data_IF_211544897438
#
_entry.id   IF_211544897438
#
_cell.length_a   1.000
_cell.length_b   1.000
_cell.length_c   1.000
_cell.angle_alpha   90.00
_cell.angle_beta   90.00
_cell.angle_gamma   90.00
#
_symmetry.space_group_name_H-M   'P 1'
#
loop_
_entity.id
_entity.type
_entity.pdbx_description
1 polymer ?
#
# COMPACT_ATOMS: atom_id res chain seq x y z
N UNK A 1 -31.22 -22.98 15.26
CA UNK A 1 -31.03 -21.85 16.64
C UNK A 1 -29.79 -21.82 17.49
N UNK A 2 -28.89 -21.11 16.69
CA UNK A 2 -27.72 -20.84 17.37
C UNK A 2 -28.09 -20.22 18.99
N UNK A 3 -27.74 -20.86 19.94
CA UNK A 3 -27.64 -20.27 21.66
C UNK A 3 -26.43 -19.04 21.06
N UNK A 4 -27.08 -17.44 21.67
CA UNK A 4 -25.68 -16.79 21.62
C UNK A 4 -25.27 -16.97 22.98
N UNK A 5 -23.57 -17.32 23.07
CA UNK A 5 -22.87 -17.60 23.86
C UNK A 5 -22.73 -16.83 25.50
N UNK A 6 -23.55 -15.99 25.28
CA UNK A 6 -23.40 -14.73 26.05
C UNK A 6 -24.45 -14.53 26.72
N UNK A 7 -25.42 -15.18 26.32
CA UNK A 7 -27.16 -15.38 27.53
C UNK A 7 -26.51 -15.69 28.75
N UNK A 8 -26.28 -14.61 29.92
CA UNK A 8 -26.70 -14.47 30.95
C UNK A 8 -25.01 -14.38 31.94
N UNK A 9 -24.14 -13.56 31.07
CA UNK A 9 -23.00 -12.98 30.86
C UNK A 9 -23.15 -11.67 32.13
N UNK A 10 -23.04 -11.51 33.51
CA UNK A 10 -23.09 -10.42 33.87
C UNK A 10 -21.69 -9.90 33.97
N UNK A 11 -21.50 -8.66 33.13
CA UNK A 11 -20.29 -8.01 33.01
C UNK A 11 -19.57 -7.46 34.87
N UNK A 12 -18.80 -7.95 35.39
CA UNK A 12 -19.09 -7.61 36.60
C UNK A 12 -18.34 -6.37 37.07
N UNK A 13 -17.87 -5.31 36.29
CA UNK A 13 -17.23 -4.09 36.24
C UNK A 13 -18.56 -3.05 36.08
N UNK A 14 -19.68 -3.24 35.76
CA UNK A 14 -20.92 -2.14 35.26
C UNK A 14 -20.90 -1.42 36.65
N UNK A 15 -21.04 -2.16 37.50
CA UNK A 15 -21.36 -1.77 38.93
C UNK A 15 -20.54 -1.74 40.60
N UNK A 16 -18.99 -1.24 39.53
CA UNK A 16 -17.91 -0.98 40.55
C UNK A 16 -17.88 0.62 40.61
N UNK A 17 -17.97 0.96 41.87
CA UNK A 17 -18.85 2.23 42.30
C UNK A 17 -17.15 3.31 42.12
N UNK A 18 -16.11 2.80 42.35
CA UNK A 18 -14.92 2.94 41.78
C UNK A 18 -14.52 3.35 40.58
N UNK A 19 -14.99 2.76 39.98
CA UNK A 19 -14.64 2.61 38.55
C UNK A 19 -14.93 4.20 37.58
N UNK A 20 -16.23 4.70 37.99
CA UNK A 20 -16.89 5.87 37.68
C UNK A 20 -17.31 6.89 38.88
N UNK A 21 -16.79 8.44 39.46
CA UNK A 21 -17.17 9.18 39.67
C UNK A 21 -17.87 9.89 38.51
N UNK A 22 -19.52 10.13 39.47
CA UNK A 22 -20.55 10.65 38.52
C UNK A 22 -20.21 12.02 37.99
N UNK A 23 -19.37 12.60 37.86
CA UNK A 23 -18.79 13.26 36.72
C UNK A 23 -18.16 13.08 35.48
N UNK A 24 -17.38 11.75 35.54
CA UNK A 24 -16.69 11.41 34.53
C UNK A 24 -18.21 10.43 33.69
N UNK A 25 -18.66 10.12 34.31
CA UNK A 25 -20.10 9.19 34.09
C UNK A 25 -21.12 9.89 33.07
N UNK A 26 -20.82 11.63 33.62
CA UNK A 26 -21.34 12.60 32.76
C UNK A 26 -20.74 12.49 31.31
N UNK A 27 -19.22 12.92 31.59
CA UNK A 27 -18.59 12.78 30.32
C UNK A 27 -18.43 11.66 29.40
N UNK A 28 -18.77 10.63 29.84
CA UNK A 28 -18.26 9.25 29.01
C UNK A 28 -19.90 8.88 28.58
N UNK A 29 -20.66 9.60 28.88
CA UNK A 29 -22.41 9.03 28.43
C UNK A 29 -22.40 10.29 26.96
N UNK A 30 -21.71 11.36 27.37
CA UNK A 30 -22.04 12.39 26.53
C UNK A 30 -20.72 11.84 25.18
N UNK A 31 -19.78 11.96 25.54
CA UNK A 31 -18.60 11.31 24.35
C UNK A 31 -19.72 10.40 23.41
N UNK A 32 -19.76 9.29 24.31
CA UNK A 32 -20.68 7.93 23.64
C UNK A 32 -21.82 8.52 22.75
N UNK A 33 -23.21 9.47 23.23
CA UNK A 33 -24.28 9.90 22.72
C UNK A 33 -23.31 10.46 20.97
N UNK A 34 -22.43 11.33 21.66
CA UNK A 34 -21.84 12.17 19.87
C UNK A 34 -21.34 10.90 19.42
N UNK A 35 -20.94 10.47 19.79
CA UNK A 35 -20.06 9.01 18.91
C UNK A 35 -20.91 8.15 18.09
N UNK A 36 -21.86 7.91 18.57
CA UNK A 36 -23.30 7.55 18.06
C UNK A 36 -23.94 7.97 16.82
N UNK A 37 -23.87 9.48 17.46
CA UNK A 37 -24.99 10.04 16.77
C UNK A 37 -23.66 10.39 15.18
N UNK A 38 -22.47 10.53 15.13
CA UNK A 38 -21.84 11.31 14.23
C UNK A 38 -21.02 9.95 13.34
N UNK A 39 -21.48 8.79 13.86
CA UNK A 39 -20.24 7.74 13.32
C UNK A 39 -21.31 6.43 13.07
N UNK A 40 -22.12 6.22 12.97
CA UNK A 40 -23.63 5.43 12.39
C UNK A 40 -22.75 4.42 11.51
N UNK A 41 -22.35 4.83 10.72
CA UNK A 41 -21.78 3.80 9.89
C UNK A 41 -20.39 2.81 10.49
N UNK A 42 -19.64 3.26 11.78
CA UNK A 42 -18.87 2.37 12.18
C UNK A 42 -19.73 1.20 13.12
N UNK A 43 -20.82 1.63 13.62
CA UNK A 43 -21.55 1.03 14.16
C UNK A 43 -22.34 -0.74 13.12
N UNK A 44 -22.79 -0.02 12.38
CA UNK A 44 -23.02 -1.07 10.91
C UNK A 44 -22.13 -1.76 10.97
N UNK A 45 -20.93 -1.33 10.22
CA UNK A 45 -20.10 -2.34 9.72
C UNK A 45 -19.36 -3.30 10.89
N UNK A 46 -18.91 -2.81 12.32
CA UNK A 46 -19.02 -3.84 13.22
C UNK A 46 -20.04 -4.61 13.51
N UNK A 47 -21.42 -4.50 13.23
CA UNK A 47 -22.74 -5.59 13.19
C UNK A 47 -22.59 -6.39 12.17
N UNK A 48 -22.18 -6.03 10.94
CA UNK A 48 -22.19 -7.04 9.41
C UNK A 48 -20.80 -7.43 10.31
N UNK A 49 -19.90 -7.51 10.57
CA UNK A 49 -18.35 -8.02 10.95
C UNK A 49 -19.31 -9.11 12.10
N UNK A 50 -20.60 -9.29 12.64
CA UNK A 50 -20.78 -10.45 13.65
C UNK A 50 -20.79 -9.51 15.07
N UNK A 51 -20.49 -8.54 15.31
CA UNK A 51 -20.29 -8.30 16.49
C UNK A 51 -21.54 -7.41 16.99
N UNK A 52 -22.07 -7.94 18.42
CA UNK A 52 -23.13 -7.85 18.89
C UNK A 52 -23.28 -5.79 19.29
N UNK A 53 -24.52 -5.27 18.95
CA UNK A 53 -24.58 -3.63 18.91
C UNK A 53 -24.23 -3.45 20.65
N UNK A 54 -25.08 -3.76 21.88
CA UNK A 54 -24.52 -4.06 23.22
C UNK A 54 -23.31 -4.10 23.20
N UNK A 55 -22.58 -5.15 22.97
CA UNK A 55 -21.11 -5.31 23.23
C UNK A 55 -20.04 -4.08 22.45
N UNK A 56 -20.34 -3.60 21.55
CA UNK A 56 -19.56 -2.55 20.57
C UNK A 56 -20.04 -1.53 21.94
N UNK A 57 -21.34 -0.99 22.33
CA UNK A 57 -21.20 -0.26 22.99
C UNK A 57 -20.58 -0.17 24.08
N UNK A 58 -20.82 -1.27 24.60
CA UNK A 58 -19.91 -1.97 26.40
C UNK A 58 -18.47 -1.55 25.58
N UNK A 59 -17.44 -1.80 24.94
CA UNK A 59 -16.43 -1.48 24.86
C UNK A 59 -15.83 -0.23 24.19
N UNK A 60 -17.21 0.19 23.51
CA UNK A 60 -16.76 2.05 23.48
C UNK A 60 -17.06 2.62 24.81
N UNK A 61 -17.67 2.38 25.60
CA UNK A 61 -17.76 2.81 27.00
C UNK A 61 -16.33 2.63 27.53
N UNK A 62 -15.77 1.34 27.83
CA UNK A 62 -14.89 0.92 28.19
C UNK A 62 -13.53 1.28 27.59
N UNK A 63 -13.73 1.84 26.85
CA UNK A 63 -12.84 2.26 26.36
C UNK A 63 -12.47 4.33 25.92
N UNK A 64 -13.48 4.64 26.34
CA UNK A 64 -14.03 6.11 26.38
C UNK A 64 -13.26 6.35 28.10
N UNK A 65 -13.77 5.21 28.86
CA UNK A 65 -13.40 5.29 30.51
C UNK A 65 -12.11 5.44 30.60
N UNK A 66 -11.06 4.03 29.60
CA UNK A 66 -9.97 4.41 30.16
C UNK A 66 -9.14 5.48 29.13
N UNK A 67 -9.92 6.54 28.32
CA UNK A 67 -8.83 7.14 27.67
C UNK A 67 -9.30 8.81 28.54
N UNK A 68 -10.38 8.63 29.31
CA UNK A 68 -10.71 9.70 30.14
C UNK A 68 -9.82 10.20 31.38
N UNK A 69 -9.23 8.56 31.76
CA UNK A 69 -9.19 8.20 32.98
C UNK A 69 -7.64 8.17 33.15
N UNK A 70 -6.33 7.52 32.46
CA UNK A 70 -5.36 6.55 32.33
C UNK A 70 -4.24 7.27 30.97
N UNK A 71 -5.18 7.72 30.13
CA UNK A 71 -4.29 7.93 28.70
C UNK A 71 -3.33 9.04 28.94
N UNK A 72 -2.43 8.62 28.62
CA UNK A 72 -1.37 9.95 28.09
C UNK A 72 -2.09 10.39 26.84
N UNK A 73 -3.13 10.97 26.47
CA UNK A 73 -3.59 11.64 25.59
C UNK A 73 -3.04 12.49 24.52
N UNK A 74 -1.13 12.52 24.75
CA UNK A 74 -0.12 13.48 23.64
C UNK A 74 -0.18 12.45 22.59
N UNK A 75 0.30 11.32 23.93
CA UNK A 75 0.45 9.83 22.78
C UNK A 75 -0.37 9.94 21.14
N UNK A 76 0.30 9.25 20.28
CA UNK A 76 -0.04 8.59 18.60
C UNK A 76 -1.25 7.75 19.53
N UNK A 77 -2.38 7.47 18.82
CA UNK A 77 -3.44 6.40 18.68
C UNK A 77 -3.28 4.62 18.61
N UNK A 78 -1.95 4.53 18.41
CA UNK A 78 -1.27 3.73 18.44
C UNK A 78 -0.50 2.88 19.74
N UNK A 79 0.34 4.11 20.15
CA UNK A 79 0.95 3.91 21.91
C UNK A 79 -0.01 4.02 22.83
N UNK A 80 -1.46 4.60 22.35
CA UNK A 80 -2.50 4.35 23.19
C UNK A 80 -3.42 2.98 23.16
N UNK A 81 -4.08 2.62 22.16
CA UNK A 81 -3.89 1.09 21.83
C UNK A 81 -2.94 0.39 22.18
N UNK A 82 -1.99 0.47 22.30
CA UNK A 82 -0.82 -0.86 22.85
C UNK A 82 -0.82 -0.56 24.53
N UNK A 83 -1.16 0.83 25.24
CA UNK A 83 -1.31 0.64 26.70
C UNK A 83 -2.64 -0.04 26.86
N UNK A 84 -3.29 0.20 26.83
CA UNK A 84 -4.99 -0.52 26.34
C UNK A 84 -4.80 -1.52 26.70
N UNK A 85 -4.18 -2.54 25.59
CA UNK A 85 -3.77 -3.98 25.43
C UNK A 85 -3.24 -4.61 26.50
N UNK A 86 -1.96 -4.09 27.22
CA UNK A 86 -1.07 -4.44 28.24
C UNK A 86 -1.79 -4.16 29.33
N UNK A 87 -2.52 -3.35 29.70
CA UNK A 87 -3.37 -3.17 30.79
C UNK A 87 -4.87 -4.18 31.00
N UNK A 88 -5.43 -4.06 30.03
CA UNK A 88 -6.73 -4.98 29.94
C UNK A 88 -6.58 -6.41 28.64
N UNK A 89 -5.91 -7.25 29.12
CA UNK A 89 -5.44 -7.80 28.07
C UNK A 89 -6.40 -9.23 27.50
N UNK A 90 -7.41 -9.17 28.55
CA UNK A 90 -9.16 -9.81 28.74
C UNK A 90 -9.82 -9.13 26.90
N UNK A 91 -9.74 -7.99 27.55
CA UNK A 91 -10.48 -7.43 25.49
C UNK A 91 -9.81 -8.26 24.65
N UNK A 92 -8.48 -8.32 24.32
CA UNK A 92 -7.96 -9.15 23.45
C UNK A 92 -8.49 -10.56 23.26
N UNK A 93 -8.54 -11.12 24.35
CA UNK A 93 -8.70 -12.62 24.62
C UNK A 93 -10.48 -12.93 24.24
N UNK A 94 -11.88 -11.41 24.88
CA UNK A 94 -13.00 -11.77 23.82
C UNK A 94 -13.40 -11.62 22.90
N UNK A 95 -12.34 -10.74 22.47
CA UNK A 95 -12.36 -10.28 20.75
C UNK A 95 -12.01 -11.12 20.17
N UNK A 96 -10.99 -12.25 20.03
CA UNK A 96 -10.79 -13.45 19.31
C UNK A 96 -11.92 -14.48 19.86
N UNK A 97 -12.64 -14.48 21.15
CA UNK A 97 -13.35 -15.25 20.54
C UNK A 97 -14.82 -14.98 19.76
N UNK A 98 -14.62 -13.86 19.26
CA UNK A 98 -16.00 -13.17 18.16
C UNK A 98 -15.73 -13.73 16.98
N UNK A 99 -14.36 -14.62 16.50
CA UNK A 99 -14.04 -14.81 15.35
C UNK A 99 -14.13 -13.92 14.48
N UNK A 100 -14.14 -12.84 14.66
CA UNK A 100 -13.68 -11.64 13.82
C UNK A 100 -12.04 -11.20 13.18
N UNK A 101 -11.80 -11.46 12.31
CA UNK A 101 -10.21 -11.10 11.63
C UNK A 101 -9.54 -10.08 12.32
N UNK A 102 -8.24 -10.06 13.20
CA UNK A 102 -7.84 -9.58 14.22
C UNK A 102 -7.22 -7.92 13.49
N UNK A 103 -7.31 -8.01 12.15
CA UNK A 103 -6.46 -6.87 11.49
C UNK A 103 -8.06 -6.03 11.06
N UNK A 104 -8.90 -6.20 10.70
CA UNK A 104 -10.51 -5.95 11.23
C UNK A 104 -10.61 -4.96 12.65
N UNK A 105 -10.42 -5.58 13.56
CA UNK A 105 -10.44 -5.35 14.68
C UNK A 105 -9.29 -3.79 15.24
N UNK A 106 -8.31 -4.41 14.74
CA UNK A 106 -7.08 -3.44 15.53
C UNK A 106 -7.40 -2.14 14.40
N UNK A 107 -8.03 -2.21 12.98
CA UNK A 107 -8.61 -0.94 12.54
C UNK A 107 -9.76 -0.51 12.82
N UNK A 108 -10.77 -0.78 13.52
CA UNK A 108 -11.59 0.05 14.19
C UNK A 108 -11.66 0.47 14.84
N UNK A 109 -10.61 -0.30 16.27
CA UNK A 109 -9.89 0.74 17.46
C UNK A 109 -9.60 1.82 17.11
N UNK A 110 -8.70 1.51 16.40
CA UNK A 110 -7.07 2.79 16.06
C UNK A 110 -8.25 4.12 15.54
N UNK A 111 -9.24 3.55 14.85
CA UNK A 111 -10.12 4.61 14.09
C UNK A 111 -10.97 5.38 15.04
N UNK A 112 -11.66 4.55 16.12
CA UNK A 112 -12.42 4.70 17.35
C UNK A 112 -11.79 5.76 18.39
N UNK A 113 -10.09 5.04 18.72
CA UNK A 113 -9.36 5.99 19.72
C UNK A 113 -9.36 7.58 19.03
N UNK A 114 -8.90 7.30 17.48
CA UNK A 114 -8.92 9.09 17.06
C UNK A 114 -9.99 9.84 16.86
N UNK A 115 -11.51 9.12 17.04
CA UNK A 115 -12.49 10.08 16.72
C UNK A 115 -13.18 9.97 18.54
N UNK A 116 -12.43 9.16 19.20
CA UNK A 116 -12.65 10.00 20.69
C UNK A 116 -11.80 10.75 21.39
N UNK A 117 -10.91 10.49 21.01
CA UNK A 117 -9.83 12.02 21.12
C UNK A 117 -10.23 12.79 20.53
N UNK A 118 -10.83 13.05 19.66
CA UNK A 118 -11.12 14.82 19.35
C UNK A 118 -12.67 14.87 20.17
N UNK A 119 -13.51 13.74 20.23
CA UNK A 119 -14.33 14.31 21.19
C UNK A 119 -14.18 14.69 22.51
N UNK A 120 -13.12 14.21 23.14
CA UNK A 120 -12.45 14.42 24.72
C UNK A 120 -12.30 15.81 24.47
N UNK A 121 -11.11 16.44 23.67
CA UNK A 121 -10.31 17.31 23.76
C UNK A 121 -10.75 18.46 23.16
N UNK A 122 -11.98 18.02 22.94
CA UNK A 122 -13.10 19.97 22.79
C UNK A 122 -12.23 20.41 21.67
N UNK A 123 -11.47 19.29 20.61
CA UNK A 123 -11.07 20.36 19.25
C UNK A 123 -11.79 20.99 18.25
N UNK A 124 -11.75 22.17 18.87
CA UNK A 124 -11.54 23.18 17.27
C UNK A 124 -10.16 22.89 16.56
N UNK A 125 -9.88 22.50 15.51
CA UNK A 125 -8.92 22.23 15.14
C UNK A 125 -7.47 23.14 15.20
N UNK A 126 -6.52 22.68 16.57
CA UNK A 126 -5.44 23.43 16.46
C UNK A 126 -4.67 23.73 14.96
N UNK A 127 -4.01 25.11 14.75
CA UNK A 127 -3.50 25.16 13.88
C UNK A 127 -2.91 23.51 13.05
N UNK A 128 -3.97 23.05 12.69
CA UNK A 128 -3.81 21.76 12.09
C UNK A 128 -2.34 21.60 10.83
N UNK A 129 -1.53 20.73 10.85
CA UNK A 129 -0.63 20.46 9.41
C UNK A 129 -1.76 21.41 8.13
N UNK A 130 -1.51 22.10 8.09
CA UNK A 130 -2.35 22.94 7.31
C UNK A 130 -3.67 21.50 6.08
N UNK A 131 -4.86 22.44 5.99
CA UNK A 131 -5.92 21.75 5.84
C UNK A 131 -5.45 20.06 5.30
N UNK A 132 -5.65 18.90 6.38
CA UNK A 132 -5.63 17.52 5.36
C UNK A 132 -6.23 17.26 4.37
N UNK A 133 -5.49 16.92 3.51
CA UNK A 133 -6.65 16.48 2.19
C UNK A 133 -8.08 16.26 2.56
N UNK A 134 -8.95 17.64 2.40
CA UNK A 134 -10.64 17.05 2.78
C UNK A 134 -10.66 15.80 2.84
N UNK A 135 -11.97 15.33 2.94
CA UNK A 135 -12.40 14.16 3.15
C UNK A 135 -12.22 13.46 1.68
N UNK A 136 -10.94 12.62 2.12
CA UNK A 136 -10.54 11.96 0.80
C UNK A 136 -11.96 11.11 -0.18
N UNK A 137 -12.04 11.35 -1.29
CA UNK A 137 -13.03 10.91 -2.19
C UNK A 137 -13.36 9.46 -1.79
N UNK A 138 -14.78 9.60 -1.58
CA UNK A 138 -15.59 8.20 -0.93
C UNK A 138 -14.66 7.19 -1.80
N UNK A 139 -14.69 6.22 -0.89
CA UNK A 139 -14.52 4.78 -1.45
C UNK A 139 -14.87 4.44 -2.89
N UNK A 140 -13.52 3.97 -3.78
CA UNK A 140 -14.12 3.54 -5.33
C UNK A 140 -14.46 2.44 -4.66
N UNK A 141 -16.31 1.87 -5.20
CA UNK A 141 -16.38 0.58 -4.61
C UNK A 141 -14.90 -0.47 -5.01
N UNK A 142 -15.50 -1.35 -4.30
CA UNK A 142 -14.71 -2.64 -4.49
C UNK A 142 -13.38 -2.42 -4.13
N UNK A 143 -12.20 -1.06 -3.90
CA UNK A 143 -11.22 -0.80 -3.10
C UNK A 143 -11.16 -0.57 -1.75
N UNK A 144 -9.98 -0.81 -0.95
CA UNK A 144 -10.30 -0.53 0.25
C UNK A 144 -9.65 0.91 0.17
N UNK A 145 -10.35 1.24 1.53
CA UNK A 145 -9.38 2.97 1.75
C UNK A 145 -7.86 2.91 2.21
N UNK A 146 -7.75 3.82 1.77
CA UNK A 146 -5.86 4.09 1.74
C UNK A 146 -5.62 4.21 3.32
N UNK A 147 -4.35 3.18 3.66
CA UNK A 147 -4.45 2.95 5.01
C UNK A 147 -2.56 3.86 4.56
N UNK A 148 -1.92 4.38 5.47
CA UNK A 148 -0.54 4.33 5.78
C UNK A 148 0.35 3.95 6.88
N UNK A 149 1.32 3.16 5.98
CA UNK A 149 2.13 2.15 6.37
C UNK A 149 3.17 2.84 6.76
N UNK A 150 3.59 4.18 7.41
CA UNK A 150 4.29 5.18 7.60
C UNK A 150 5.69 5.15 6.80
N UNK A 151 6.88 5.38 7.53
CA UNK A 151 8.08 5.54 6.92
C UNK A 151 8.54 7.05 6.14
N UNK A 152 9.41 7.51 6.16
CA UNK A 152 9.32 8.83 5.52
C UNK A 152 10.34 8.83 3.75
N UNK A 153 9.32 8.36 2.76
CA UNK A 153 10.26 8.05 1.44
C UNK A 153 10.46 9.10 0.57
N UNK A 154 12.02 9.28 0.25
CA UNK A 154 12.26 10.33 -0.79
C UNK A 154 12.23 10.26 -2.46
N UNK A 155 11.36 8.93 -2.82
CA UNK A 155 11.22 8.58 -3.93
C UNK A 155 9.80 7.28 -3.83
N UNK A 156 9.29 7.55 -5.38
CA UNK A 156 8.19 6.74 -5.70
C UNK A 156 8.44 5.18 -4.78
N UNK A 157 7.65 4.35 -4.09
CA UNK A 157 7.97 2.73 -3.93
C UNK A 157 7.74 2.03 -5.01
N UNK A 158 8.51 0.89 -5.37
CA UNK A 158 8.46 0.06 -5.78
C UNK A 158 7.92 -1.07 -5.04
N UNK A 159 7.24 -2.42 -5.93
CA UNK A 159 6.84 -3.25 -5.38
C UNK A 159 7.08 -4.75 -5.84
N UNK A 160 7.07 -5.84 -5.48
CA UNK A 160 6.69 -7.07 -6.07
C UNK A 160 6.08 -7.93 -5.05
N UNK A 161 5.94 -9.80 -5.92
CA UNK A 161 5.56 -10.68 -4.89
C UNK A 161 5.61 -11.82 -5.54
N UNK A 162 6.44 -12.63 -4.49
CA UNK A 162 7.09 -14.27 -5.09
C UNK A 162 5.85 -15.26 -4.73
N UNK A 163 5.25 -14.58 -3.96
CA UNK A 163 3.79 -15.41 -3.99
C UNK A 163 2.48 -15.12 -3.18
N UNK A 164 1.68 -16.40 -2.92
CA UNK A 164 0.21 -15.65 -2.15
C UNK A 164 0.41 -15.08 -0.76
N UNK A 165 -0.21 -14.11 -0.58
CA UNK A 165 0.05 -13.65 0.60
C UNK A 165 1.42 -13.07 1.09
N UNK A 166 2.59 -12.69 0.02
CA UNK A 166 3.51 -12.36 0.68
C UNK A 166 3.36 -10.85 -0.55
N UNK A 167 3.98 -9.60 -0.11
CA UNK A 167 4.47 -8.25 -0.75
C UNK A 167 5.80 -8.32 -0.42
N UNK A 168 6.60 -7.42 -0.65
CA UNK A 168 7.95 -6.53 -0.88
C UNK A 168 7.75 -5.17 -1.51
N UNK A 169 7.60 -4.24 -0.35
CA UNK A 169 7.81 -3.10 -0.93
C UNK A 169 8.96 -2.34 -0.40
N UNK A 170 9.46 -1.51 -1.81
CA UNK A 170 10.99 -1.10 -1.31
C UNK A 170 11.02 0.60 -1.71
N UNK A 171 11.95 1.70 -1.39
CA UNK A 171 11.85 2.74 -1.78
C UNK A 171 12.88 3.56 -1.12
N UNK A 172 13.44 4.29 -1.46
CA UNK A 172 14.50 5.38 -0.82
C UNK A 172 13.89 6.23 0.32
N UNK A 173 14.59 5.87 1.15
CA UNK A 173 15.05 6.74 2.36
C UNK A 173 15.81 7.99 2.57
N UNK A 174 15.78 9.21 3.68
CA UNK A 174 16.13 10.07 3.92
C UNK A 174 17.65 9.52 3.72
N UNK A 175 18.11 8.79 3.93
CA UNK A 175 19.84 8.74 3.66
C UNK A 175 20.32 8.24 1.93
N UNK A 176 19.11 8.09 1.29
CA UNK A 176 19.66 7.42 -0.10
C UNK A 176 19.43 5.61 0.34
N UNK A 177 19.89 5.16 1.05
CA UNK A 177 19.61 3.93 1.11
C UNK A 177 18.27 3.32 1.06
N UNK A 178 18.14 2.11 0.37
CA UNK A 178 17.23 1.31 -0.07
C UNK A 178 16.42 0.74 1.12
N UNK A 179 15.60 1.00 1.15
CA UNK A 179 14.80 0.76 2.50
C UNK A 179 13.78 -0.45 1.77
N UNK A 180 13.52 -1.25 2.87
CA UNK A 180 12.49 -2.29 2.18
C UNK A 180 11.65 -2.86 3.67
N UNK A 181 10.27 -2.86 3.53
CA UNK A 181 8.75 -3.42 4.19
C UNK A 181 8.23 -4.85 3.33
N UNK A 182 7.92 -5.05 4.13
CA UNK A 182 6.54 -6.92 3.74
C UNK A 182 5.35 -7.44 4.84
N UNK A 183 4.90 -7.94 3.92
CA UNK A 183 3.80 -8.46 4.34
C UNK A 183 4.29 -9.48 4.29
N UNK A 184 3.90 -10.63 5.47
CA UNK A 184 4.12 -11.58 5.56
C UNK A 184 2.73 -12.62 5.69
N UNK A 185 1.33 -12.22 5.48
CA UNK A 185 0.27 -12.82 5.24
C UNK A 185 -0.84 -12.51 6.46
N UNK A 186 -0.10 -12.01 7.71
CA UNK A 186 -0.42 -11.57 8.77
C UNK A 186 -0.50 -9.81 8.77
N UNK A 187 1.38 -9.50 8.97
CA UNK A 187 1.22 -8.37 9.54
C UNK A 187 2.24 -7.79 7.84
N UNK A 188 2.24 -6.43 8.51
CA UNK A 188 3.78 -5.71 7.63
C UNK A 188 4.87 -5.83 8.94
N UNK A 189 6.09 -6.04 8.60
CA UNK A 189 7.39 -5.78 8.89
C UNK A 189 7.42 -4.57 9.24
N UNK A 190 8.99 -4.15 10.18
CA UNK A 190 9.06 -2.83 10.47
C UNK A 190 10.42 -2.73 8.95
N UNK A 191 10.47 -1.31 8.79
CA UNK A 191 11.85 -1.16 7.86
C UNK A 191 12.35 -1.60 7.76
N UNK A 192 13.22 -2.19 6.94
CA UNK A 192 14.91 -2.65 6.89
C UNK A 192 15.34 -2.08 6.11
N UNK A 193 16.60 -1.69 6.42
CA UNK A 193 17.67 -0.84 5.78
C UNK A 193 18.47 -1.55 4.73
N UNK A 194 18.49 -2.01 3.61
CA UNK A 194 19.34 -2.47 2.68
C UNK A 194 20.82 -1.63 2.02
N UNK A 195 21.03 -0.83 2.40
CA UNK A 195 22.10 -0.19 1.76
C UNK A 195 21.50 0.95 0.25
N UNK A 196 23.17 1.05 0.48
CA UNK A 196 23.05 1.52 -1.31
C UNK A 196 23.05 3.40 -1.31
N UNK A 197 23.29 3.54 -2.65
CA UNK A 197 23.09 4.81 -2.69
C UNK A 197 22.31 5.28 -4.05
N UNK A 198 21.26 5.60 -3.96
CA UNK A 198 19.85 5.54 -4.92
C UNK A 198 20.08 6.94 -5.16
N UNK A 199 19.65 7.41 -6.33
CA UNK A 199 18.80 8.17 -7.20
C UNK A 199 17.95 8.50 -7.86
N UNK A 200 17.26 7.36 -7.74
CA UNK A 200 15.78 6.89 -8.24
C UNK A 200 14.99 5.80 -7.41
N UNK A 201 13.50 5.64 -7.76
CA UNK A 201 12.83 5.01 -6.91
C UNK A 201 13.51 3.03 -7.14
N UNK A 202 12.74 2.43 -6.17
CA UNK A 202 13.75 1.00 -6.90
C UNK A 202 12.61 0.59 -7.83
N UNK A 203 12.73 -0.45 -8.96
CA UNK A 203 12.15 -1.64 -9.44
C UNK A 203 12.12 -3.08 -8.54
N UNK A 204 10.88 -3.80 -8.72
CA UNK A 204 11.63 -4.74 -7.93
C UNK A 204 10.60 -5.89 -9.03
N UNK A 205 10.89 -7.17 -8.68
CA UNK A 205 10.56 -8.34 -9.39
C UNK A 205 10.79 -9.73 -9.17
N UNK A 206 10.35 -10.91 -8.74
CA UNK A 206 9.75 -12.01 -8.55
C UNK A 206 10.14 -12.57 -9.94
N UNK A 207 11.09 -13.83 -10.26
CA UNK A 207 10.54 -14.51 -11.04
C UNK A 207 10.19 -16.31 -10.42
N UNK A 208 10.27 -16.23 -9.14
CA UNK A 208 10.17 -17.46 -8.09
C UNK A 208 9.74 -17.25 -6.66
N UNK A 209 9.55 -18.42 -6.03
CA UNK A 209 9.14 -18.45 -4.79
C UNK A 209 10.52 -18.02 -4.07
N UNK A 210 10.39 -17.55 -2.88
CA UNK A 210 11.73 -16.83 -2.16
C UNK A 210 12.95 -15.83 -3.00
N UNK A 211 12.55 -15.53 -3.96
CA UNK A 211 13.31 -14.68 -4.40
C UNK A 211 13.00 -13.11 -4.96
N UNK A 212 13.23 -12.74 -4.80
CA UNK A 212 12.82 -10.62 -4.86
C UNK A 212 14.29 -10.61 -5.66
N UNK A 213 14.27 -9.68 -6.86
CA UNK A 213 15.26 -9.34 -7.42
C UNK A 213 15.12 -7.22 -7.63
N UNK A 214 15.97 -6.60 -6.88
CA UNK A 214 15.25 -5.32 -7.35
C UNK A 214 16.61 -4.47 -7.91
N UNK A 215 16.60 -3.23 -8.92
CA UNK A 215 17.04 -2.48 -9.55
C UNK A 215 17.13 -1.11 -9.22
N UNK A 216 18.03 -0.25 -9.36
CA UNK A 216 18.12 1.12 -8.64
C UNK A 216 19.05 1.74 -9.61
N UNK A 217 18.96 3.17 -10.12
CA UNK A 217 19.47 4.30 -10.31
C UNK A 217 20.85 4.54 -9.43
N UNK A 218 21.99 4.21 -9.83
CA UNK A 218 22.94 4.42 -8.81
C UNK A 218 22.98 6.24 -8.80
N UNK A 219 24.07 6.64 -8.27
CA UNK A 219 24.90 7.79 -7.97
C UNK A 219 26.18 8.28 -9.58
N UNK A 220 26.39 7.21 -9.93
CA UNK A 220 26.74 7.06 -11.11
C UNK A 220 26.01 6.93 -12.31
N UNK A 221 25.07 7.12 -12.39
CA UNK A 221 23.89 6.73 -13.08
C UNK A 221 23.87 5.58 -13.90
N UNK A 222 24.44 4.64 -13.22
CA UNK A 222 24.34 3.14 -14.12
C UNK A 222 23.20 2.30 -13.39
N UNK A 223 22.45 1.46 -13.52
CA UNK A 223 22.05 0.16 -13.39
C UNK A 223 22.50 -0.47 -12.16
N UNK A 224 22.28 -0.65 -11.02
CA UNK A 224 22.60 -1.50 -9.56
C UNK A 224 21.49 -2.39 -9.37
N UNK A 225 22.10 -3.51 -9.23
CA UNK A 225 21.29 -4.94 -8.81
C UNK A 225 21.52 -5.48 -7.38
N UNK A 226 20.37 -5.79 -6.90
CA UNK A 226 20.88 -6.35 -5.64
C UNK A 226 19.47 -7.61 -5.30
N UNK A 227 19.66 -8.49 -4.95
CA UNK A 227 18.66 -9.96 -4.80
C UNK A 227 18.44 -10.29 -3.25
N UNK A 228 17.38 -11.24 -3.28
CA UNK A 228 16.84 -11.67 -2.20
C UNK A 228 17.13 -13.27 -2.70
N UNK A 229 18.16 -14.14 -2.18
CA UNK A 229 18.44 -15.34 -2.62
C UNK A 229 17.43 -16.53 -2.08
N UNK A 230 16.51 -15.98 -0.81
CA UNK A 230 15.57 -17.23 -0.13
C UNK A 230 16.16 -17.19 1.52
N UNK A 231 17.63 -17.04 1.55
CA UNK A 231 18.05 -16.62 2.99
C UNK A 231 18.98 -15.29 3.32
N UNK A 232 19.74 -14.69 2.37
CA UNK A 232 20.00 -13.29 2.36
C UNK A 232 20.23 -12.56 0.78
N UNK A 233 20.39 -10.99 1.59
CA UNK A 233 20.47 -10.32 0.20
C UNK A 233 21.84 -10.35 -0.25
N UNK A 234 22.19 -10.04 -1.06
CA UNK A 234 23.44 -10.38 -1.90
C UNK A 234 23.99 -9.12 -1.47
N UNK A 235 25.27 -8.73 -2.14
CA UNK A 235 26.21 -7.46 -2.38
C UNK A 235 25.42 -6.69 -3.51
N UNK A 236 25.41 -5.48 -3.46
CA UNK A 236 25.40 -4.59 -4.75
C UNK A 236 25.92 -5.22 -6.37
N UNK A 237 25.62 -5.12 -7.07
CA UNK A 237 26.52 -5.18 -8.15
C UNK A 237 25.45 -3.77 -9.32
N UNK A 238 26.89 -3.80 -10.24
CA UNK A 238 26.80 -2.72 -11.58
C UNK A 238 26.35 -3.70 -12.25
N UNK A 239 25.28 -3.18 -13.22
CA UNK A 239 24.95 -3.60 -14.49
C UNK A 239 24.85 -2.53 -15.54
N UNK A 240 25.91 -1.41 -15.30
CA UNK A 240 26.50 -0.40 -15.96
C UNK A 240 25.36 0.63 -16.61
N UNK A 241 25.15 1.19 -18.21
CA UNK A 241 24.59 2.03 -18.70
C UNK A 241 24.45 3.12 -18.10
N UNK A 242 23.49 4.43 -18.83
CA UNK A 242 23.68 5.75 -18.66
C UNK A 242 22.35 5.89 -18.65
N UNK A 243 21.58 5.70 -17.47
CA UNK A 243 19.89 6.19 -16.93
C UNK A 243 19.83 7.34 -16.41
N UNK A 244 18.37 7.77 -17.26
CA UNK A 244 17.78 9.23 -16.39
C UNK A 244 16.64 8.93 -16.00
N UNK A 245 16.11 8.24 -15.86
CA UNK A 245 14.53 7.42 -15.31
C UNK A 245 14.86 6.49 -14.00
N UNK A 246 14.35 6.38 -13.11
CA UNK A 246 14.36 4.54 -12.20
C UNK A 246 13.62 3.78 -13.62
N UNK A 247 14.27 2.58 -13.11
CA UNK A 247 14.17 1.31 -14.09
C UNK A 247 12.64 0.71 -13.49
N UNK A 248 12.78 -0.57 -14.56
CA UNK A 248 11.35 -1.12 -14.25
C UNK A 248 11.77 -2.46 -14.57
N UNK A 249 11.18 -3.60 -14.39
CA UNK A 249 11.41 -5.17 -14.43
C UNK A 249 10.79 -5.49 -14.38
N UNK A 250 10.39 -6.54 -15.54
CA UNK A 250 9.59 -8.18 -15.71
C UNK A 250 10.49 -9.26 -15.75
N UNK A 251 9.47 -10.64 -15.28
CA UNK A 251 10.05 -11.71 -15.51
C UNK A 251 9.10 -12.49 -16.18
N UNK A 252 9.25 -13.54 -17.28
CA UNK A 252 8.02 -14.14 -17.52
C UNK A 252 8.53 -15.87 -17.34
N UNK A 253 9.03 -15.97 -16.69
CA UNK A 253 9.35 -17.46 -15.96
C UNK A 253 10.87 -17.13 -14.95
N UNK A 254 11.40 -18.67 -14.50
CA UNK A 254 12.58 -18.98 -13.57
C UNK A 254 13.66 -18.41 -14.42
N UNK A 255 14.73 -17.75 -13.49
CA UNK A 255 16.04 -17.41 -14.21
C UNK A 255 15.91 -16.24 -15.29
N UNK A 256 14.32 -16.14 -15.57
CA UNK A 256 14.82 -14.59 -16.77
C UNK A 256 14.31 -13.56 -15.83
N UNK A 257 15.20 -12.35 -16.23
CA UNK A 257 14.91 -11.23 -15.80
C UNK A 257 14.99 -10.09 -17.23
N UNK A 258 13.97 -9.17 -16.54
CA UNK A 258 14.43 -7.95 -18.06
C UNK A 258 14.26 -6.97 -17.62
N UNK A 259 14.71 -6.11 -17.87
CA UNK A 259 14.71 -4.68 -17.12
C UNK A 259 15.31 -3.88 -18.04
N UNK A 260 14.38 -2.57 -18.10
CA UNK A 260 13.80 -1.17 -19.01
C UNK A 260 14.18 0.16 -18.30
N UNK A 261 14.61 1.08 -18.86
CA UNK A 261 15.12 2.30 -18.47
C UNK A 261 14.80 3.64 -19.79
N UNK A 262 14.54 4.21 -19.07
CA UNK A 262 14.76 5.73 -20.30
C UNK A 262 16.37 5.46 -20.12
N UNK A 263 16.52 6.17 -21.62
CA UNK A 263 18.04 6.00 -21.38
C UNK A 263 18.38 7.76 -21.79
N UNK A 264 19.86 8.25 -22.43
CA UNK A 264 20.20 9.88 -22.41
C UNK A 264 19.69 10.24 -23.59
N UNK A 265 19.10 9.51 -24.27
CA UNK A 265 18.80 9.97 -25.31
C UNK A 265 17.44 9.97 -25.55
N UNK A 266 16.35 9.97 -24.65
CA UNK A 266 15.07 9.42 -23.59
C UNK A 266 14.30 8.18 -24.90
N UNK A 267 14.91 7.31 -25.01
CA UNK A 267 14.64 6.29 -25.74
C UNK A 267 14.14 5.20 -24.74
N UNK A 268 13.47 4.19 -25.26
CA UNK A 268 13.41 2.95 -24.29
C UNK A 268 14.80 2.04 -24.44
N UNK A 269 15.22 1.63 -23.30
CA UNK A 269 16.63 0.89 -23.78
C UNK A 269 15.91 -0.64 -22.95
N UNK A 270 16.62 -1.50 -23.12
CA UNK A 270 16.62 -2.95 -22.41
C UNK A 270 17.10 -3.66 -22.00
N UNK A 271 17.63 -4.67 -21.21
CA UNK A 271 18.78 -5.25 -20.35
C UNK A 271 18.02 -6.50 -20.12
N UNK A 272 18.78 -7.44 -20.42
CA UNK A 272 17.93 -8.79 -19.43
C UNK A 272 19.32 -9.98 -19.27
N UNK A 273 18.95 -10.66 -18.11
CA UNK A 273 19.10 -11.61 -17.70
C UNK A 273 18.69 -13.21 -18.17
N UNK A 274 19.27 -13.91 -18.64
CA UNK A 274 18.91 -15.23 -19.90
C UNK A 274 19.00 -16.72 -19.16
N UNK A 275 19.58 -16.38 -17.54
CA UNK A 275 19.66 -17.31 -17.01
C UNK A 275 20.93 -18.34 -16.32
N UNK A 276 22.03 -16.97 -17.55
CA UNK A 276 23.78 -17.73 -17.37
C UNK A 276 24.35 -16.17 -17.25
N UNK A 277 23.81 -14.89 -18.27
CA UNK A 277 24.24 -13.66 -17.91
C UNK A 277 23.66 -12.68 -18.54
N UNK A 278 23.67 -11.39 -17.81
CA UNK A 278 23.70 -10.42 -18.20
C UNK A 278 23.65 -10.01 -20.01
N UNK A 279 23.15 -9.73 -21.15
CA UNK A 279 23.19 -8.93 -22.24
C UNK A 279 23.32 -7.93 -22.15
N UNK A 280 23.57 -7.27 -23.45
CA UNK A 280 23.95 -6.00 -24.10
C UNK A 280 22.52 -5.22 -23.62
N UNK A 281 22.80 -3.89 -23.57
CA UNK A 281 22.27 -3.02 -23.80
C UNK A 281 21.16 -2.56 -25.37
N UNK A 282 20.08 -2.96 -25.29
CA UNK A 282 19.54 -2.79 -26.92
C UNK A 282 18.49 -1.44 -26.48
N UNK A 283 18.90 -0.64 -27.72
CA UNK A 283 17.42 0.28 -27.76
C UNK A 283 16.42 -0.29 -28.45
N UNK A 284 15.51 0.07 -27.73
CA UNK A 284 13.80 -0.18 -28.12
C UNK A 284 13.11 1.02 -28.79
N UNK A 285 13.59 1.84 -28.87
CA UNK A 285 13.43 3.73 -29.50
C UNK A 285 12.02 3.92 -28.94
N UNK A 286 11.41 5.25 -29.11
CA UNK A 286 10.34 5.64 -28.71
C UNK A 286 10.99 6.67 -28.39
N UNK A 287 9.98 7.74 -27.65
CA UNK A 287 10.33 9.20 -26.57
C UNK A 287 9.49 9.23 -25.29
N UNK A 288 10.38 8.95 -24.53
CA UNK A 288 9.47 8.29 -23.26
C UNK A 288 9.70 9.85 -22.58
N UNK A 289 8.84 10.53 -21.50
CA UNK A 289 8.82 11.47 -20.33
C UNK A 289 9.28 11.24 -19.82
N UNK A 290 8.73 10.02 -18.63
CA UNK A 290 9.00 9.09 -17.43
C UNK A 290 10.28 8.28 -17.39
N UNK A 291 9.87 7.24 -15.96
CA UNK A 291 10.50 5.87 -15.78
C UNK A 291 9.06 5.13 -16.83
N UNK A 292 9.86 4.38 -17.33
CA UNK A 292 9.09 2.57 -17.60
C UNK A 292 8.65 1.97 -16.85
N UNK A 293 7.48 1.18 -16.84
CA UNK A 293 6.65 0.06 -16.25
C UNK A 293 6.94 -0.86 -17.00
N UNK A 294 7.38 -2.16 -16.31
CA UNK A 294 7.22 -3.52 -17.19
C UNK A 294 6.35 -4.22 -16.32
N UNK A 295 6.33 -5.41 -16.84
CA UNK A 295 4.94 -6.79 -16.66
C UNK A 295 4.69 -7.66 -17.49
N UNK A 296 5.36 -8.63 -17.05
CA UNK A 296 4.34 -10.45 -17.91
C UNK A 296 3.53 -11.03 -17.07
N UNK A 297 2.65 -11.48 -18.33
CA UNK A 297 1.68 -12.00 -17.53
C UNK A 297 1.37 -13.75 -18.16
N UNK A 298 2.58 -14.02 -18.97
CA UNK A 298 2.44 -15.39 -19.64
C UNK A 298 3.98 -15.16 -20.05
N UNK A 299 4.26 -16.80 -20.45
CA UNK A 299 5.83 -17.34 -21.21
C UNK A 299 5.68 -16.22 -22.30
N UNK A 300 7.77 -15.83 -22.49
CA UNK A 300 7.68 -15.13 -23.88
C UNK A 300 6.53 -13.86 -24.09
N UNK A 301 6.07 -13.15 -23.06
CA UNK A 301 4.94 -12.19 -23.21
C UNK A 301 6.00 -10.81 -22.45
N UNK A 302 6.40 -9.42 -22.77
CA UNK A 302 6.65 -8.87 -21.97
C UNK A 302 5.66 -7.12 -22.68
N UNK A 303 5.07 -6.67 -21.63
CA UNK A 303 4.13 -5.28 -21.77
C UNK A 303 5.04 -4.27 -21.26
N UNK A 304 5.62 -3.30 -21.91
CA UNK A 304 5.97 -1.95 -21.04
C UNK A 304 5.16 -0.85 -21.48
N UNK A 305 4.90 0.15 -20.46
CA UNK A 305 4.41 1.23 -20.53
C UNK A 305 5.19 2.44 -20.28
N UNK A 306 4.55 3.44 -20.66
CA UNK A 306 5.47 4.98 -19.96
C UNK A 306 4.61 5.97 -20.24
N UNK A 307 4.99 7.23 -20.26
CA UNK A 307 4.45 8.30 -20.24
C UNK A 307 5.04 8.82 -21.77
N UNK A 308 4.46 9.10 -22.55
CA UNK A 308 4.69 10.02 -24.00
C UNK A 308 4.70 11.38 -23.84
N UNK A 309 4.77 12.21 -24.89
CA UNK A 309 5.27 13.51 -25.62
C UNK A 309 4.45 14.26 -25.19
N UNK A 310 2.80 14.06 -25.15
CA UNK A 310 1.77 14.43 -24.76
C UNK A 310 0.74 14.01 -23.15
N UNK A 311 2.07 13.95 -22.93
CA UNK A 311 1.43 13.00 -21.25
C UNK A 311 0.53 11.99 -21.44
N UNK A 312 0.43 11.53 -22.15
CA UNK A 312 -0.49 10.06 -22.93
C UNK A 312 0.19 8.73 -22.33
N UNK A 313 -0.71 7.70 -21.73
CA UNK A 313 0.09 6.46 -21.91
C UNK A 313 0.34 5.95 -23.10
N UNK A 314 1.89 5.46 -23.06
CA UNK A 314 2.26 4.91 -24.58
C UNK A 314 2.57 3.17 -23.92
N UNK A 315 1.99 2.34 -24.74
CA UNK A 315 2.47 1.32 -24.70
C UNK A 315 3.44 0.24 -26.02
N UNK A 316 3.86 -0.65 -25.56
CA UNK A 316 4.95 -1.29 -26.52
C UNK A 316 4.85 -2.94 -25.59
N UNK A 317 4.69 -3.99 -27.04
CA UNK A 317 4.86 -5.48 -25.96
C UNK A 317 6.27 -6.57 -26.86
N UNK A 318 6.64 -7.40 -26.29
CA UNK A 318 7.09 -8.49 -27.01
C UNK A 318 5.65 -9.57 -27.14
N UNK A 319 5.74 -10.15 -28.22
CA UNK A 319 4.83 -11.19 -28.33
C UNK A 319 5.45 -12.64 -28.48
N UNK A 320 6.76 -12.80 -27.94
CA UNK A 320 7.85 -13.96 -28.11
C UNK A 320 8.77 -14.25 -29.49
N UNK A 321 8.79 -13.38 -30.14
CA UNK A 321 9.09 -13.15 -31.51
C UNK A 321 9.94 -11.69 -32.04
N UNK A 322 8.94 -10.82 -31.16
CA UNK A 322 9.64 -9.57 -31.90
C UNK A 322 8.57 -8.45 -30.93
N UNK A 323 9.71 -7.24 -30.67
CA UNK A 323 8.81 -6.00 -30.09
C UNK A 323 7.74 -5.56 -31.33
N UNK A 324 6.71 -4.80 -30.49
CA UNK A 324 5.43 -4.05 -31.39
C UNK A 324 5.98 -2.89 -31.51
N UNK A 325 5.93 -2.49 -32.15
CA UNK A 325 5.25 -0.52 -32.78
C UNK A 325 5.07 0.30 -31.27
N UNK A 326 5.49 1.82 -31.01
CA UNK A 326 4.80 2.11 -29.61
C UNK A 326 3.55 2.61 -30.25
N UNK A 327 2.24 2.17 -29.10
CA UNK A 327 1.02 2.89 -29.59
C UNK A 327 0.38 3.23 -28.48
N UNK A 328 -0.09 4.56 -28.61
CA UNK A 328 -1.02 6.09 -27.40
C UNK A 328 -2.14 4.99 -26.88
N UNK A 329 -2.40 4.87 -25.99
CA UNK A 329 -3.27 4.46 -25.22
C UNK A 329 -3.76 5.73 -24.60
N UNK A 330 -3.80 6.92 -24.68
CA UNK A 330 -4.40 8.00 -24.22
C UNK A 330 -4.00 8.18 -22.64
N UNK A 331 -5.09 9.33 -22.27
CA UNK A 331 -4.95 9.65 -20.45
C UNK A 331 -4.34 10.70 -20.48
N UNK A 332 -3.70 11.86 -19.69
CA UNK A 332 -3.09 12.84 -19.19
C UNK A 332 -2.65 12.37 -17.75
N UNK A 333 -1.05 12.02 -17.79
CA UNK A 333 -0.72 11.48 -16.71
C UNK A 333 0.17 12.56 -16.26
N UNK A 334 0.58 12.97 -14.85
CA UNK A 334 1.59 13.87 -13.73
C UNK A 334 1.98 12.69 -13.67
N UNK A 335 2.47 11.24 -13.69
CA UNK A 335 3.99 10.43 -13.46
C UNK A 335 4.08 9.37 -14.18
N UNK A 336 5.07 8.70 -14.32
CA UNK A 336 4.93 7.12 -14.74
C UNK A 336 3.82 6.85 -14.04
N UNK A 337 3.77 5.01 -15.13
CA UNK A 337 3.00 4.27 -15.04
C UNK A 337 3.37 3.62 -13.69
N UNK A 338 2.77 2.41 -13.63
CA UNK A 338 2.89 1.24 -12.92
C UNK A 338 1.46 0.19 -13.39
N UNK A 339 2.19 -0.91 -13.41
CA UNK A 339 1.38 -2.10 -13.86
C UNK A 339 1.45 -3.40 -13.30
N UNK A 340 -0.32 -4.21 -13.26
CA UNK A 340 0.15 -5.49 -12.82
C UNK A 340 -0.67 -6.44 -13.28
N UNK A 341 -0.87 -7.32 -12.92
CA UNK A 341 -1.37 -8.63 -13.90
C UNK A 341 -1.55 -9.59 -12.69
N UNK A 342 -3.11 -10.24 -12.50
CA UNK A 342 -3.84 -10.99 -11.89
C UNK A 342 -3.98 -12.12 -12.61
N UNK A 343 -4.10 -12.41 -13.87
CA UNK A 343 -3.88 -13.63 -14.48
C UNK A 343 -3.52 -13.18 -16.10
N UNK A 344 -3.37 -14.11 -17.06
CA UNK A 344 -2.56 -14.34 -18.26
C UNK A 344 -3.92 -13.12 -18.70
N UNK A 345 -3.61 -12.91 -19.99
CA UNK A 345 -3.80 -11.66 -20.91
C UNK A 345 -4.75 -10.66 -20.06
N UNK A 346 -4.30 -10.00 -18.91
CA UNK A 346 -5.20 -8.85 -18.18
C UNK A 346 -4.24 -8.19 -17.45
N UNK A 347 -3.99 -6.71 -17.78
CA UNK A 347 -3.08 -5.83 -17.38
C UNK A 347 -4.43 -4.59 -16.21
N UNK A 348 -3.32 -4.69 -15.43
CA UNK A 348 -4.25 -3.22 -14.74
C UNK A 348 -2.91 -2.28 -14.56
N UNK A 349 -2.96 -0.89 -15.32
CA UNK A 349 -2.36 0.06 -15.16
C UNK A 349 -2.53 1.21 -14.55
N UNK A 350 -1.86 1.56 -13.90
CA UNK A 350 -2.00 2.49 -12.66
C UNK A 350 -0.90 3.83 -12.83
N UNK A 351 -1.98 4.68 -13.03
CA UNK A 351 -1.00 6.57 -12.75
C UNK A 351 -1.77 7.37 -12.36
N UNK A 352 -0.87 8.44 -12.08
CA UNK A 352 -1.46 9.92 -11.16
C UNK A 352 -1.19 10.73 -12.32
N UNK A 353 -2.79 10.86 -12.16
CA UNK A 353 -3.50 12.34 -13.21
C UNK A 353 -3.39 13.74 -12.49
N UNK A 354 -4.31 14.51 -12.90
CA UNK A 354 -3.80 15.99 -12.98
C UNK A 354 -4.01 16.64 -11.64
N UNK A 355 -4.76 16.08 -10.97
CA UNK A 355 -5.32 16.11 -9.34
C UNK A 355 -4.41 15.16 -8.24
N UNK A 356 -3.40 14.97 -8.53
CA UNK A 356 -2.95 14.26 -7.69
C UNK A 356 -3.75 12.87 -7.37
N UNK A 357 -4.52 12.47 -8.34
CA UNK A 357 -5.67 10.49 -8.28
C UNK A 357 -5.11 10.06 -8.80
N UNK A 358 -5.11 8.79 -7.77
CA UNK A 358 -4.45 7.53 -8.91
C UNK A 358 -5.70 7.15 -10.02
N UNK A 359 -5.35 6.72 -11.10
CA UNK A 359 -6.56 6.25 -12.16
C UNK A 359 -5.47 5.08 -12.82
N UNK A 360 -6.85 4.32 -13.18
CA UNK A 360 -6.65 3.10 -13.41
C UNK A 360 -7.37 2.58 -14.70
N UNK A 361 -6.16 1.83 -15.62
CA UNK A 361 -6.95 1.51 -16.98
C UNK A 361 -6.33 0.01 -17.07
N UNK A 362 -7.71 -0.96 -17.76
CA UNK A 362 -7.54 -2.10 -17.51
C UNK A 362 -7.61 -2.38 -19.02
N UNK A 363 -6.73 -3.69 -19.80
CA UNK A 363 -6.64 -4.91 -20.40
C UNK A 363 -7.44 -5.77 -20.26
N UNK A 364 -8.76 -6.30 -20.73
CA UNK A 364 -9.82 -6.89 -20.05
C UNK A 364 -9.52 -8.65 -20.95
N UNK A 365 -8.28 -8.75 -21.88
CA UNK A 365 -8.25 -9.55 -22.63
C UNK A 365 -8.66 -9.51 -24.28
N UNK A 366 -9.52 -8.36 -24.69
CA UNK A 366 -9.86 -8.29 -25.87
C UNK A 366 -9.77 -6.92 -25.93
N UNK A 367 -9.89 -5.91 -24.89
CA UNK A 367 -9.74 -4.18 -25.58
C UNK A 367 -9.09 -3.53 -23.93
N UNK A 368 -8.83 -2.27 -24.29
CA UNK A 368 -8.83 -1.50 -23.20
C UNK A 368 -10.17 -0.88 -22.60
N UNK A 369 -10.27 -0.86 -21.48
CA UNK A 369 -11.12 0.08 -20.81
C UNK A 369 -10.92 1.17 -20.27
N UNK A 370 -12.19 2.14 -20.35
CA UNK A 370 -12.09 3.43 -20.05
C UNK A 370 -10.88 3.46 -18.55
N UNK A 371 -9.97 4.53 -18.23
CA UNK A 371 -9.91 5.54 -17.14
C UNK A 371 -10.95 5.56 -16.00
N UNK A 372 -10.28 4.47 -15.05
CA UNK A 372 -11.37 4.64 -14.05
C UNK A 372 -10.31 5.53 -13.03
N UNK A 373 -11.17 6.40 -12.17
CA UNK A 373 -10.95 7.01 -11.03
C UNK A 373 -10.65 6.39 -9.49
N UNK A 374 -9.52 6.10 -9.15
CA UNK A 374 -9.53 5.31 -8.16
C UNK A 374 -9.16 6.34 -6.71
N UNK A 375 -9.50 7.51 -6.75
CA UNK A 375 -9.25 8.56 -5.61
C UNK A 375 -7.55 8.81 -4.95
N UNK A 376 -7.70 8.46 -3.73
CA UNK A 376 -6.52 8.90 -3.16
C UNK A 376 -5.76 10.29 -3.29
N UNK A 377 -4.48 10.56 -3.12
CA UNK A 377 -3.92 12.18 -3.10
C UNK A 377 -2.57 11.63 -2.73
N UNK A 378 -1.75 11.24 -3.72
CA UNK A 378 -0.73 10.40 -4.40
C UNK A 378 0.47 11.52 -4.27
N UNK A 379 1.58 11.58 -4.46
CA UNK A 379 2.58 12.47 -4.32
C UNK A 379 4.08 11.80 -5.16
N UNK A 380 3.49 10.72 -5.78
CA UNK A 380 4.52 10.26 -6.43
C UNK A 380 4.18 9.08 -7.62
N UNK A 381 4.69 8.37 -8.59
CA UNK A 381 4.50 7.15 -9.16
C UNK A 381 3.89 6.25 -8.76
N UNK A 382 2.36 5.31 -8.41
CA UNK A 382 1.97 4.42 -7.84
C UNK A 382 2.90 3.61 -8.48
N UNK A 383 2.86 2.36 -7.55
CA UNK A 383 3.70 0.62 -7.42
C UNK A 383 2.66 -0.07 -7.16
N UNK A 384 2.01 -0.79 -8.40
CA UNK A 384 0.97 -2.28 -8.52
C UNK A 384 1.76 -3.20 -8.49
N UNK A 385 1.56 -4.34 -7.62
CA UNK A 385 1.48 -6.14 -7.31
C UNK A 385 0.80 -6.75 -7.45
N UNK A 386 0.17 -7.74 -7.70
CA UNK A 386 -0.81 -9.05 -7.71
C UNK A 386 -0.09 -10.16 -6.62
N UNK A 387 -0.30 -10.75 -6.02
CA UNK A 387 -0.25 -12.24 -5.56
C UNK A 387 -1.02 -12.91 -5.63
N UNK A 388 -1.83 -12.72 -6.48
CA UNK A 388 -2.85 -13.81 -6.74
C UNK A 388 -4.12 -13.41 -7.67
N UNK A 389 -4.93 -14.54 -8.06
CA UNK A 389 -5.93 -14.26 -9.26
C UNK A 389 -6.77 -12.65 -8.67
N UNK A 390 -6.73 -12.76 -7.51
CA UNK A 390 -8.07 -12.34 -6.91
C UNK A 390 -7.96 -10.79 -6.53
N UNK A 391 -6.46 -10.26 -5.93
CA UNK A 391 -5.93 -9.78 -5.38
C UNK A 391 -5.06 -8.57 -6.40
N UNK A 392 -5.49 -7.07 -6.38
CA UNK A 392 -4.47 -6.30 -6.32
C UNK A 392 -4.15 -4.88 -5.33
N UNK A 393 -2.75 -5.18 -5.10
CA UNK A 393 -2.06 -3.84 -4.34
C UNK A 393 -1.78 -2.61 -4.67
N UNK A 394 -1.88 -1.52 -4.67
CA UNK A 394 -1.35 -0.17 -5.19
C UNK A 394 -0.81 0.60 -3.88
N UNK A 395 0.64 1.00 -3.96
CA UNK A 395 1.32 1.68 -3.17
C UNK A 395 1.79 3.13 -3.71
N UNK A 396 1.74 4.39 -2.99
CA UNK A 396 2.47 5.68 -3.28
C UNK A 396 3.11 6.06 -2.51
N UNK A 397 3.42 7.25 -2.31
CA UNK A 397 3.88 8.05 -1.59
C UNK A 397 3.05 8.92 -1.21
N UNK A 398 2.56 8.96 0.14
CA UNK A 398 1.89 10.18 0.34
C UNK A 398 2.26 11.57 0.42
N UNK A 399 0.92 12.46 0.62
CA UNK A 399 1.49 14.02 0.65
C UNK A 399 2.38 13.94 2.50
N UNK A 400 2.36 13.72 3.58
CA UNK A 400 3.34 13.40 4.08
C UNK A 400 4.67 12.65 3.82
N UNK A 401 4.61 12.22 2.94
CA UNK A 401 6.08 11.19 2.30
C UNK A 401 5.74 9.58 2.88
N UNK A 402 5.19 9.56 3.74
CA UNK A 402 5.31 8.36 4.24
C UNK A 402 4.15 7.00 3.14
N UNK A 403 4.52 5.76 3.54
CA UNK A 403 4.16 4.89 1.97
C UNK A 403 2.63 5.21 2.43
N UNK A 404 1.72 5.19 1.26
CA UNK A 404 0.54 4.50 1.12
C UNK A 404 0.31 3.57 0.80
N UNK A 405 -1.14 2.86 1.41
CA UNK A 405 -1.68 1.65 0.63
C UNK A 405 -3.12 1.53 0.19
N UNK A 406 -3.46 1.17 -1.10
CA UNK A 406 -4.69 0.69 -1.11
C UNK A 406 -4.86 -0.53 -1.96
N UNK A 407 -5.76 -1.46 -1.48
CA UNK A 407 -5.75 -2.59 -2.48
C UNK A 407 -7.11 -3.05 -2.88
N UNK A 408 -7.70 -4.02 -3.67
CA UNK A 408 -8.89 -4.74 -4.46
C UNK A 408 -8.62 -6.33 -4.29
N UNK A 409 -9.95 -6.87 -3.68
CA UNK A 409 -10.22 -7.89 -3.63
C UNK A 409 -11.51 -8.02 -4.14
N UNK A 410 -11.10 -9.30 -5.64
CA UNK A 410 -12.29 -9.49 -6.54
C UNK A 410 -12.83 -10.51 -5.78
#
# INVERSE_FOLDING_TARGET
>A
MYRNPFEGFQFPFLNDPDFMMAQQQRDSQEIMRRFRSENDNIYRELEQSGINRNLIDYLLLFLIGFLINQADLSRPPRQIYNQFQNQYPWVGIMIRQLNVPRNIVDRYILRIIEIILRLITGGQPGPGPGPGPGPGPSPVPGWAPWEDLGGVLTTAPGAASWGPNRIDVFAGGTDNAMWHKWWDGSRWSEWENLGGGLTSAPAAVSWGPNRIDTFVRGTDNAMWHKWWDGSRWSAWESLGGGLTSAPAAASWGPNRLDTFVRGTDNSLWHKWWDGSRWNDWENLGGTLTSSPAAISWGSNRIDVFARGTNNELIHKWWDGRAWSGWESLGGTLTSGPSVSSKRPNHLDVFARGTNNRLFKRTWNGSRWENWENLGGNIDSEPAAVSWGPRRTDVFARGQNRSLIHTWKED
#
